data_IF_525311327627
#
_entry.id   IF_525311327627
#
_cell.length_a   1.000
_cell.length_b   1.000
_cell.length_c   1.000
_cell.angle_alpha   90.00
_cell.angle_beta   90.00
_cell.angle_gamma   90.00
#
_symmetry.space_group_name_H-M   'P 1'
#
loop_
_entity.id
_entity.type
_entity.pdbx_description
1 polymer ?
#
# COMPACT_ATOMS: atom_id res chain seq x y z
N UNK A 1 -9.92 30.14 20.34
CA UNK A 1 -10.39 29.27 18.90
C UNK A 1 -9.80 28.20 18.81
N UNK A 2 -10.26 26.68 19.03
CA UNK A 2 -10.48 25.20 19.19
C UNK A 2 -10.38 24.93 17.61
N UNK A 3 -9.09 24.92 17.11
CA UNK A 3 -8.56 23.98 16.37
C UNK A 3 -9.29 22.61 15.25
N UNK A 4 -9.78 22.22 14.80
CA UNK A 4 -10.94 21.42 14.11
C UNK A 4 -9.98 20.12 14.03
N UNK A 5 -9.08 20.41 14.28
CA UNK A 5 -7.87 19.09 14.60
C UNK A 5 -7.86 18.63 15.95
N UNK A 6 -8.16 19.48 16.60
CA UNK A 6 -8.61 18.61 18.42
C UNK A 6 -9.83 18.72 18.67
N UNK A 7 -10.93 19.45 18.07
CA UNK A 7 -12.53 18.50 18.11
C UNK A 7 -12.46 17.18 17.45
N UNK A 8 -11.37 16.26 16.90
CA UNK A 8 -11.44 15.13 16.28
C UNK A 8 -10.70 13.91 16.91
N UNK A 9 -11.34 12.97 17.54
CA UNK A 9 -10.51 12.30 18.22
C UNK A 9 -10.22 10.72 17.14
N UNK A 10 -9.45 10.79 16.59
CA UNK A 10 -9.26 9.30 15.69
C UNK A 10 -8.61 8.08 15.93
N UNK A 11 -8.11 8.32 17.40
CA UNK A 11 -8.12 6.66 17.94
C UNK A 11 -9.62 6.37 18.71
N UNK A 12 -10.37 7.29 18.34
CA UNK A 12 -11.60 6.84 19.02
C UNK A 12 -12.89 6.19 17.98
N UNK A 13 -12.20 6.32 16.67
CA UNK A 13 -13.24 5.78 15.62
C UNK A 13 -12.49 4.77 14.81
N UNK A 14 -13.08 3.76 14.32
CA UNK A 14 -12.89 2.44 13.81
C UNK A 14 -14.02 2.15 12.41
N UNK A 15 -13.05 1.07 12.07
CA UNK A 15 -13.96 0.94 10.65
C UNK A 15 -14.13 -0.73 11.25
N UNK A 16 -15.10 -1.60 11.15
CA UNK A 16 -15.72 -2.61 11.36
C UNK A 16 -16.82 -3.31 9.82
N UNK A 17 -16.42 -4.61 9.99
CA UNK A 17 -17.90 -5.53 9.41
C UNK A 17 -19.05 -5.17 9.91
N UNK A 18 -20.11 -5.47 9.29
CA UNK A 18 -21.23 -5.92 9.84
C UNK A 18 -21.43 -6.47 11.05
N UNK A 19 -20.98 -7.77 10.42
CA UNK A 19 -20.99 -8.44 11.70
C UNK A 19 -19.99 -8.07 13.08
N UNK A 20 -19.57 -6.82 13.39
CA UNK A 20 -19.03 -6.12 14.25
C UNK A 20 -17.28 -6.42 14.26
N UNK A 21 -16.84 -7.64 13.40
CA UNK A 21 -15.01 -7.42 13.46
C UNK A 21 -14.64 -6.35 12.55
N UNK A 22 -13.90 -6.02 13.90
CA UNK A 22 -13.12 -4.62 13.61
C UNK A 22 -11.90 -4.89 12.32
N UNK A 23 -11.81 -3.73 11.09
CA UNK A 23 -11.27 -4.37 10.41
C UNK A 23 -9.30 -3.43 10.60
N UNK A 24 -10.69 -1.72 11.38
CA UNK A 24 -9.47 -0.93 11.32
C UNK A 24 -9.39 -0.20 12.43
N UNK A 25 -9.07 -1.17 13.47
CA UNK A 25 -8.95 -0.65 14.90
C UNK A 25 -9.00 0.99 15.83
N UNK A 26 -8.17 1.89 14.77
CA UNK A 26 -8.76 2.99 15.34
C UNK A 26 -8.18 3.82 13.97
N UNK A 27 -8.25 4.94 13.73
CA UNK A 27 -7.83 6.11 12.74
C UNK A 27 -6.61 6.41 13.12
N UNK A 28 -5.77 6.67 13.66
CA UNK A 28 -4.82 7.21 14.14
C UNK A 28 -3.89 7.22 12.88
N UNK A 29 -3.36 8.86 12.92
CA UNK A 29 -2.25 8.99 11.76
C UNK A 29 -2.83 9.39 10.37
N UNK A 30 -4.40 9.30 10.44
CA UNK A 30 -5.47 9.48 9.43
C UNK A 30 -5.06 11.13 9.13
N UNK A 31 -5.07 12.03 8.22
CA UNK A 31 -5.41 13.32 8.29
C UNK A 31 -7.11 13.64 8.79
N UNK A 32 -7.35 14.97 8.99
CA UNK A 32 -8.21 15.59 9.00
C UNK A 32 -8.77 16.94 8.70
N UNK A 33 -9.26 17.47 7.80
CA UNK A 33 -9.30 18.58 7.26
C UNK A 33 -9.93 19.74 7.97
N UNK A 34 -8.97 20.74 7.99
CA UNK A 34 -9.12 21.81 9.04
C UNK A 34 -9.98 22.78 9.30
N UNK A 35 -11.26 22.83 8.66
CA UNK A 35 -12.04 23.85 8.27
C UNK A 35 -13.75 23.58 9.29
N UNK A 36 -14.09 24.81 9.61
CA UNK A 36 -15.38 24.74 10.95
C UNK A 36 -16.16 24.33 9.87
N UNK A 37 -17.15 23.10 9.83
CA UNK A 37 -17.95 22.91 9.39
C UNK A 37 -18.78 21.32 9.57
N UNK A 38 -20.17 21.51 9.25
CA UNK A 38 -20.73 20.24 9.22
C UNK A 38 -20.23 19.34 8.84
N UNK A 39 -19.38 19.48 8.16
CA UNK A 39 -18.97 17.91 7.38
C UNK A 39 -17.17 17.89 7.77
N UNK A 40 -16.68 16.32 8.27
CA UNK A 40 -15.63 16.32 8.83
C UNK A 40 -15.28 15.64 7.68
N UNK A 41 -13.73 16.34 7.38
CA UNK A 41 -13.38 15.08 6.40
C UNK A 41 -12.27 14.23 6.78
N UNK A 42 -12.34 13.07 6.87
CA UNK A 42 -10.83 11.68 7.30
C UNK A 42 -10.23 11.39 6.10
N UNK A 43 -8.70 12.16 6.01
CA UNK A 43 -7.78 11.20 5.38
C UNK A 43 -7.26 10.08 5.89
N UNK A 44 -7.56 8.70 5.23
CA UNK A 44 -7.26 7.51 5.65
C UNK A 44 -5.52 7.36 5.20
N UNK A 45 -4.97 7.18 6.33
CA UNK A 45 -3.54 6.47 5.57
C UNK A 45 -3.63 5.18 4.71
N UNK A 46 -3.01 4.87 3.82
CA UNK A 46 -2.78 3.91 2.85
C UNK A 46 -3.10 1.87 3.29
N UNK A 47 -2.73 2.31 4.78
CA UNK A 47 -2.39 1.32 5.25
C UNK A 47 -4.17 0.86 5.85
N UNK A 48 -4.24 1.77 6.46
CA UNK A 48 -6.03 1.81 6.48
C UNK A 48 -6.73 1.56 5.88
N UNK A 49 -6.77 2.29 4.48
CA UNK A 49 -7.53 2.62 3.26
C UNK A 49 -7.71 0.76 2.98
N UNK A 50 -6.38 0.28 2.38
CA UNK A 50 -6.06 -0.77 2.17
C UNK A 50 -6.77 -2.21 3.06
N UNK A 51 -6.65 -1.92 4.27
CA UNK A 51 -7.03 -2.81 5.72
C UNK A 51 -8.87 -2.67 4.94
N UNK A 52 -9.12 -1.57 5.37
CA UNK A 52 -11.10 -1.43 5.14
C UNK A 52 -11.31 -2.18 3.06
N UNK A 53 -10.56 -1.41 2.68
CA UNK A 53 -11.01 -1.86 0.88
C UNK A 53 -11.41 -3.78 0.94
N UNK A 54 -10.63 -4.29 1.29
CA UNK A 54 -10.20 -6.11 1.48
C UNK A 54 -11.52 -6.45 1.69
N UNK A 55 -12.11 -6.06 2.77
CA UNK A 55 -13.26 -6.31 3.51
C UNK A 55 -14.46 -5.77 3.14
N UNK A 56 -14.35 -4.79 2.24
CA UNK A 56 -15.76 -3.55 2.08
C UNK A 56 -16.17 -4.86 0.46
N UNK A 57 -17.66 -4.01 0.35
CA UNK A 57 -18.61 -4.49 -0.51
C UNK A 57 -17.71 -3.59 -1.90
N UNK A 58 -17.21 -3.49 -2.29
CA UNK A 58 -16.93 -2.31 -3.13
C UNK A 58 -15.86 -3.80 -4.29
N UNK A 59 -15.76 -3.25 -5.81
CA UNK A 59 -14.73 -4.21 -6.33
C UNK A 59 -13.58 -4.64 -6.30
N UNK A 60 -13.16 -5.57 -5.85
CA UNK A 60 -12.03 -5.99 -5.35
C UNK A 60 -12.16 -6.71 -3.70
N UNK A 61 -13.27 -5.94 -2.42
CA UNK A 61 -13.49 -6.34 -1.90
C UNK A 61 -13.84 -7.72 -1.53
N UNK A 62 -14.10 -8.56 -0.58
CA UNK A 62 -14.74 -10.18 -0.19
C UNK A 62 -15.63 -9.93 0.82
N UNK A 63 -16.03 -9.04 1.27
CA UNK A 63 -16.94 -8.76 2.13
C UNK A 63 -17.93 -7.74 1.54
N UNK A 64 -18.75 -7.48 2.71
CA UNK A 64 -20.15 -6.55 2.64
C UNK A 64 -19.41 -5.29 3.31
N UNK A 65 -20.86 -3.92 2.86
CA UNK A 65 -20.47 -2.85 3.02
C UNK A 65 -19.93 -2.35 4.46
N UNK A 66 -19.28 -2.27 4.54
CA UNK A 66 -18.34 -1.63 6.09
C UNK A 66 -19.16 -0.87 6.66
N UNK A 67 -18.62 -0.59 8.12
CA UNK A 67 -19.36 0.53 9.06
C UNK A 67 -18.55 1.53 9.92
N UNK A 68 -18.76 2.77 10.31
CA UNK A 68 -17.67 3.33 10.76
C UNK A 68 -18.43 3.15 12.56
N UNK A 69 -17.57 2.93 13.18
CA UNK A 69 -18.21 3.02 14.47
C UNK A 69 -16.99 4.59 15.00
N UNK A 70 -17.88 5.25 15.70
CA UNK A 70 -16.89 7.06 16.32
C UNK A 70 -17.42 6.76 17.79
N UNK A 71 -16.91 6.10 18.76
CA UNK A 71 -17.00 6.34 20.17
C UNK A 71 -17.63 7.55 20.92
N UNK A 72 -18.20 7.82 21.98
CA UNK A 72 -18.24 9.03 22.47
C UNK A 72 -16.97 9.75 22.78
N UNK A 73 -17.38 11.30 22.41
CA UNK A 73 -16.03 12.19 22.63
C UNK A 73 -15.19 11.89 21.92
N UNK A 74 -15.56 11.16 20.14
CA UNK A 74 -14.65 11.13 19.45
C UNK A 74 -14.48 12.46 18.48
N UNK A 75 -15.77 12.86 18.60
CA UNK A 75 -15.88 14.44 17.93
C UNK A 75 -16.82 15.58 18.72
N UNK A 76 -16.38 16.88 18.76
CA UNK A 76 -17.06 17.63 19.59
C UNK A 76 -17.21 18.49 18.78
N UNK A 77 -18.73 19.47 19.10
CA UNK A 77 -19.12 20.59 18.86
C UNK A 77 -18.43 21.68 18.95
N UNK A 78 -19.39 23.08 18.88
CA UNK A 78 -18.65 23.88 18.74
C UNK A 78 -18.85 24.36 20.35
N UNK A 79 -19.45 24.07 21.01
CA UNK A 79 -20.09 24.14 22.08
C UNK A 79 -19.14 23.64 23.19
N UNK A 80 -18.39 22.27 22.90
CA UNK A 80 -17.54 21.53 23.13
C UNK A 80 -18.65 20.18 23.89
N UNK A 81 -19.47 19.95 23.04
CA UNK A 81 -20.49 18.91 23.44
C UNK A 81 -20.17 17.63 22.55
N UNK A 82 -20.14 16.64 23.61
CA UNK A 82 -19.61 15.35 22.94
C UNK A 82 -20.77 14.44 22.17
N UNK A 83 -19.92 14.30 21.18
CA UNK A 83 -20.71 13.03 20.21
C UNK A 83 -21.09 11.80 20.93
N UNK A 84 -22.20 10.85 21.18
CA UNK A 84 -22.95 9.90 21.83
C UNK A 84 -21.90 8.72 20.79
N UNK A 85 -21.49 7.50 21.06
CA UNK A 85 -21.06 6.58 20.61
C UNK A 85 -22.49 6.25 19.40
N UNK A 86 -21.80 6.23 18.09
CA UNK A 86 -22.84 5.64 16.99
C UNK A 86 -21.91 5.08 15.79
N UNK A 87 -22.82 4.30 15.41
CA UNK A 87 -21.95 3.00 14.30
C UNK A 87 -23.38 3.14 13.08
N UNK A 88 -22.98 3.72 12.04
CA UNK A 88 -23.21 4.06 10.77
C UNK A 88 -22.60 3.09 9.54
N UNK A 89 -23.55 2.76 8.48
CA UNK A 89 -23.24 1.86 7.45
C UNK A 89 -22.64 2.95 6.66
N UNK A 90 -21.37 2.66 5.85
CA UNK A 90 -20.17 3.44 4.88
C UNK A 90 -21.23 3.23 3.34
N UNK A 91 -21.45 4.14 2.88
CA UNK A 91 -21.46 4.39 0.85
C UNK A 91 -20.13 4.01 0.63
N UNK A 92 -19.68 3.22 0.04
CA UNK A 92 -18.43 2.59 -0.45
C UNK A 92 -18.20 3.33 -2.46
N UNK A 93 -16.94 3.36 -2.67
CA UNK A 93 -17.16 4.01 -3.81
C UNK A 93 -15.74 2.21 -4.23
N UNK A 94 -15.86 1.98 -5.79
CA UNK A 94 -14.27 1.47 -5.80
C UNK A 94 -13.55 2.18 -5.97
N UNK A 95 -12.48 1.02 -5.91
CA UNK A 95 -10.92 1.96 -6.21
C UNK A 95 -10.83 1.97 -7.57
N UNK A 96 -10.27 2.90 -8.05
CA UNK A 96 -10.18 3.50 -9.74
C UNK A 96 -8.70 4.13 -9.74
N UNK A 97 -7.77 3.95 -8.37
CA UNK A 97 -6.63 4.64 -8.60
C UNK A 97 -5.58 3.69 -9.31
N UNK A 98 -4.80 3.65 -10.18
CA UNK A 98 -3.75 2.42 -10.49
C UNK A 98 -2.48 2.99 -9.71
N UNK A 99 -2.15 1.70 -9.59
CA UNK A 99 -0.78 1.68 -8.72
C UNK A 99 0.53 2.19 -9.54
N UNK A 100 1.18 3.07 -9.32
CA UNK A 100 2.66 3.78 -9.82
C UNK A 100 3.85 3.07 -8.87
N UNK A 101 5.03 3.03 -9.94
CA UNK A 101 6.13 2.88 -9.18
C UNK A 101 6.87 4.36 -8.43
N UNK A 102 6.97 4.58 -7.43
CA UNK A 102 7.42 5.50 -6.84
C UNK A 102 8.83 5.54 -6.68
N UNK A 103 9.75 4.38 -6.60
CA UNK A 103 11.03 4.93 -6.43
C UNK A 103 11.52 2.76 -6.71
N UNK A 104 12.66 2.65 -6.78
CA UNK A 104 13.44 1.42 -7.17
C UNK A 104 14.87 1.03 -6.67
N UNK A 105 15.23 0.48 -6.08
CA UNK A 105 16.23 -0.08 -5.56
C UNK A 105 17.47 -1.18 -5.99
N UNK A 106 18.32 -0.96 -6.60
CA UNK A 106 19.08 -2.75 -6.43
C UNK A 106 20.18 -2.62 -6.03
N UNK A 107 20.30 -3.74 -5.02
CA UNK A 107 21.20 -3.57 -4.17
C UNK A 107 22.47 -5.14 -5.29
N UNK A 108 23.58 -4.26 -5.42
CA UNK A 108 24.53 -5.42 -6.43
C UNK A 108 25.10 -6.09 -5.89
N UNK A 109 25.19 -6.11 -4.32
CA UNK A 109 26.22 -6.68 -3.68
C UNK A 109 25.12 -8.05 -3.05
N UNK A 110 23.90 -7.56 -2.36
CA UNK A 110 22.88 -9.24 -2.53
C UNK A 110 21.94 -9.71 -3.65
N UNK A 111 21.95 -8.49 -4.59
CA UNK A 111 20.91 -9.04 -5.99
C UNK A 111 19.70 -8.39 -5.16
N UNK A 112 19.61 -7.60 -4.45
CA UNK A 112 18.11 -7.30 -3.47
C UNK A 112 17.65 -6.07 -4.41
N UNK A 113 16.43 -6.41 -5.65
CA UNK A 113 15.74 -5.24 -5.97
C UNK A 113 14.20 -4.81 -4.87
N UNK A 114 13.59 -3.77 -4.72
CA UNK A 114 12.94 -3.14 -4.30
C UNK A 114 12.42 -2.21 -5.11
N UNK A 115 11.33 -2.17 -5.04
CA UNK A 115 10.37 -1.22 -6.02
C UNK A 115 9.43 -0.65 -4.93
N UNK A 116 9.17 0.42 -4.77
CA UNK A 116 8.06 1.00 -3.98
C UNK A 116 6.98 1.81 -4.40
N UNK A 117 6.00 1.32 -4.35
CA UNK A 117 4.60 1.31 -5.40
C UNK A 117 3.85 2.52 -4.43
N UNK A 118 2.98 3.41 -5.12
CA UNK A 118 2.20 4.01 -4.34
C UNK A 118 1.06 3.82 -3.50
N UNK A 119 0.83 2.35 -3.61
CA UNK A 119 -0.05 1.80 -3.24
C UNK A 119 0.44 0.29 -2.54
N UNK A 120 -0.56 -0.30 -1.78
CA UNK A 120 -0.86 -1.52 -1.15
C UNK A 120 -0.75 -2.76 -2.32
N UNK A 121 -0.01 -3.64 -2.45
CA UNK A 121 -0.24 -4.75 -3.66
C UNK A 121 -0.45 -5.99 -2.50
N UNK A 122 -1.80 -6.44 -2.17
CA UNK A 122 -2.45 -7.44 -2.18
C UNK A 122 -1.92 -8.75 -2.00
N UNK A 123 -0.45 -9.34 -2.74
CA UNK A 123 -0.04 -10.15 -2.82
C UNK A 123 0.59 -10.63 -3.94
N UNK A 124 2.03 -11.91 -3.76
CA UNK A 124 2.53 -11.95 -4.87
C UNK A 124 1.79 -12.35 -6.09
N UNK A 125 0.86 -12.51 -5.86
CA UNK A 125 0.11 -13.19 -7.02
C UNK A 125 -0.05 -12.15 -8.07
N UNK A 126 -0.51 -10.81 -7.82
CA UNK A 126 -0.86 -9.58 -8.50
C UNK A 126 0.52 -8.97 -8.84
N UNK A 127 2.09 -9.15 -9.18
CA UNK A 127 2.92 -9.40 -9.62
C UNK A 127 3.38 -10.22 -10.47
N UNK A 128 2.87 -9.58 -12.44
CA UNK A 128 3.53 -10.61 -13.60
C UNK A 128 5.23 -10.29 -13.58
N UNK A 129 5.53 -11.24 -13.02
CA UNK A 129 7.71 -11.02 -13.09
C UNK A 129 7.83 -11.21 -14.33
N UNK A 130 6.89 -11.85 -15.79
CA UNK A 130 7.56 -12.01 -16.74
C UNK A 130 7.52 -10.56 -17.62
N UNK A 131 6.55 -9.83 -17.16
CA UNK A 131 6.25 -7.96 -17.25
C UNK A 131 7.33 -6.82 -16.78
N UNK A 132 8.01 -7.74 -16.01
CA UNK A 132 9.27 -6.65 -14.87
C UNK A 132 10.32 -6.94 -15.79
N UNK A 133 11.41 -5.92 -16.41
CA UNK A 133 12.60 -6.04 -16.96
C UNK A 133 13.23 -4.93 -15.67
N UNK A 134 14.86 -4.77 -16.39
CA UNK A 134 15.74 -4.44 -15.83
C UNK A 134 16.54 -4.12 -17.00
N UNK A 135 16.50 -2.70 -17.67
CA UNK A 135 17.21 -2.44 -19.12
C UNK A 135 18.22 -1.72 -18.94
N UNK A 136 19.32 -1.99 -19.53
CA UNK A 136 20.59 -1.33 -19.86
C UNK A 136 20.22 0.30 -21.05
N UNK A 137 20.55 1.11 -20.16
CA UNK A 137 20.67 2.64 -21.32
C UNK A 137 21.72 2.68 -22.72
N UNK A 138 22.78 1.62 -22.45
CA UNK A 138 23.70 2.03 -23.42
C UNK A 138 24.07 0.75 -24.86
N UNK A 139 23.82 -0.50 -23.78
CA UNK A 139 23.63 -1.41 -24.65
C UNK A 139 22.06 -2.16 -24.95
N UNK A 140 21.93 -2.71 -26.00
CA UNK A 140 20.59 -3.50 -26.15
C UNK A 140 20.53 -4.65 -25.27
N UNK A 141 19.81 -4.75 -23.95
CA UNK A 141 19.84 -6.36 -23.55
C UNK A 141 18.61 -6.02 -22.45
N UNK A 142 17.26 -6.37 -22.59
CA UNK A 142 16.62 -6.45 -21.11
C UNK A 142 16.72 -7.94 -20.29
N UNK A 143 17.06 -7.97 -19.16
CA UNK A 143 17.03 -8.16 -17.96
C UNK A 143 15.61 -8.75 -17.63
N UNK A 144 15.13 -10.12 -17.91
CA UNK A 144 13.73 -10.44 -17.68
C UNK A 144 13.41 -10.89 -16.64
N UNK A 145 12.75 -10.14 -15.34
CA UNK A 145 12.71 -10.74 -14.16
C UNK A 145 11.62 -12.33 -13.69
N UNK A 146 11.64 -12.69 -15.02
CA UNK A 146 10.19 -14.27 -14.57
C UNK A 146 11.46 -15.37 -14.42
N UNK A 147 12.70 -15.93 -14.40
CA UNK A 147 13.09 -16.57 -13.91
C UNK A 147 13.83 -16.23 -12.72
N UNK A 148 13.48 -15.56 -11.54
CA UNK A 148 13.93 -15.19 -10.53
C UNK A 148 13.79 -16.68 -9.24
N UNK A 149 14.42 -16.69 -8.40
CA UNK A 149 14.07 -17.84 -6.81
C UNK A 149 13.01 -17.04 -6.86
N UNK A 150 11.55 -17.98 -6.88
CA UNK A 150 10.21 -17.52 -6.48
C UNK A 150 10.31 -17.96 -4.46
N UNK A 151 11.67 -18.88 -4.23
CA UNK A 151 11.41 -18.89 -2.84
C UNK A 151 11.68 -18.02 -1.88
N UNK A 152 12.50 -16.61 -2.32
CA UNK A 152 12.88 -15.35 -1.86
C UNK A 152 12.24 -14.33 -2.20
N UNK A 153 10.73 -14.34 -2.90
CA UNK A 153 10.05 -13.03 -2.97
C UNK A 153 8.86 -13.02 -1.59
N UNK A 154 9.73 -11.67 -1.06
CA UNK A 154 8.78 -11.51 0.13
C UNK A 154 8.37 -9.94 -0.38
N UNK A 155 7.27 -9.86 -0.22
CA UNK A 155 6.48 -9.17 0.42
C UNK A 155 6.46 -8.52 1.98
N UNK A 156 7.60 -7.41 1.87
CA UNK A 156 7.62 -7.16 3.23
C UNK A 156 6.82 -5.93 3.98
N UNK A 157 5.74 -6.15 4.33
CA UNK A 157 5.20 -5.65 5.37
C UNK A 157 3.77 -6.33 5.76
N UNK A 158 3.80 -6.77 7.09
CA UNK A 158 2.69 -8.00 7.72
C UNK A 158 2.00 -6.84 8.68
N UNK A 159 1.02 -5.68 7.99
CA UNK A 159 0.19 -5.45 8.63
C UNK A 159 -0.81 -6.37 9.41
N UNK A 160 -0.70 -6.25 10.98
CA UNK A 160 -1.32 -7.25 11.78
C UNK A 160 -2.93 -6.65 11.57
N UNK A 161 -3.87 -6.88 11.21
CA UNK A 161 -5.11 -7.21 11.10
C UNK A 161 -5.62 -7.76 12.56
N UNK A 162 -5.72 -7.45 13.50
CA UNK A 162 -6.09 -8.26 14.90
C UNK A 162 -6.91 -9.90 14.40
N UNK A 163 -6.01 -10.59 15.40
CA UNK A 163 -6.01 -11.71 15.61
C UNK A 163 -6.12 -13.06 14.92
N UNK A 164 -7.06 -12.96 13.75
CA UNK A 164 -7.16 -14.49 12.61
C UNK A 164 -6.68 -14.15 11.15
N UNK A 165 -6.33 -13.13 10.92
CA UNK A 165 -5.61 -13.24 9.66
C UNK A 165 -4.69 -12.83 9.16
N UNK A 166 -3.53 -13.36 9.07
CA UNK A 166 -2.37 -12.05 8.66
C UNK A 166 -2.63 -12.18 7.33
N UNK A 167 -2.87 -11.72 6.48
CA UNK A 167 -2.76 -11.01 5.02
C UNK A 167 -1.39 -10.08 5.08
N UNK A 168 -0.45 -10.68 4.52
CA UNK A 168 0.79 -9.66 3.73
C UNK A 168 0.30 -8.58 3.04
N UNK A 169 0.52 -7.33 3.09
CA UNK A 169 0.36 -6.44 2.23
C UNK A 169 1.40 -5.78 1.98
N UNK A 170 2.00 -4.93 1.38
CA UNK A 170 3.02 -4.12 1.09
C UNK A 170 2.83 -2.95 0.36
N UNK A 171 3.61 -1.90 0.34
CA UNK A 171 3.64 -1.13 -0.85
C UNK A 171 5.24 -1.06 -1.10
N UNK A 172 5.48 -1.82 -0.80
CA UNK A 172 7.08 -2.56 -0.90
C UNK A 172 7.51 -4.00 -1.69
N UNK A 173 7.38 -4.25 -2.73
CA UNK A 173 7.76 -5.62 -3.70
C UNK A 173 9.53 -5.98 -3.50
N UNK A 174 9.87 -6.86 -2.86
CA UNK A 174 11.45 -7.22 -2.91
C UNK A 174 11.36 -8.41 -3.87
N UNK A 175 12.21 -8.59 -4.79
CA UNK A 175 12.43 -9.47 -5.91
C UNK A 175 13.79 -9.54 -5.14
N UNK A 176 14.43 -10.88 -5.16
CA UNK A 176 15.21 -11.06 -4.96
C UNK A 176 16.48 -11.85 -6.83
N UNK A 177 17.24 -11.36 -7.10
CA UNK A 177 17.56 -11.82 -8.37
C UNK A 177 18.67 -12.93 -8.27
N UNK A 178 18.57 -13.76 -8.75
CA UNK A 178 19.49 -14.98 -9.71
C UNK A 178 21.22 -14.21 -9.62
N UNK A 179 21.79 -15.02 -9.01
CA UNK A 179 23.10 -14.70 -9.51
C UNK A 179 23.81 -14.14 -11.03
N UNK A 180 23.09 -15.01 -11.96
CA UNK A 180 23.38 -14.60 -13.28
C UNK A 180 22.74 -12.70 -13.37
N UNK A 181 21.17 -13.23 -13.35
CA UNK A 181 20.37 -11.57 -13.39
C UNK A 181 21.23 -10.43 -12.62
N UNK A 182 22.11 -10.72 -11.20
CA UNK A 182 22.60 -9.78 -10.71
C UNK A 182 24.05 -9.19 -11.44
N UNK A 183 24.81 -10.27 -11.65
CA UNK A 183 26.09 -10.09 -12.58
C UNK A 183 25.71 -9.46 -13.34
N UNK A 184 24.49 -10.04 -13.94
CA UNK A 184 24.22 -8.81 -15.80
C UNK A 184 24.08 -7.13 -15.70
N UNK A 185 23.05 -7.47 -14.48
CA UNK A 185 22.64 -5.48 -14.11
C UNK A 185 24.24 -5.16 -13.91
N UNK A 186 24.86 -5.67 -12.98
CA UNK A 186 26.13 -5.39 -12.69
C UNK A 186 26.72 -4.60 -13.78
N UNK A 187 27.12 -5.59 -14.73
CA UNK A 187 28.31 -5.50 -15.87
C UNK A 187 27.33 -4.01 -16.71
N UNK A 188 25.99 -4.53 -16.96
CA UNK A 188 25.21 -3.28 -17.50
C UNK A 188 24.93 -1.84 -17.00
N UNK A 189 25.51 -1.87 -16.29
CA UNK A 189 25.24 -0.85 -14.62
C UNK A 189 26.46 0.35 -14.94
N UNK A 190 26.30 1.39 -14.66
CA UNK A 190 27.57 2.37 -14.07
C UNK A 190 28.81 2.07 -13.31
N UNK A 191 28.39 1.25 -12.35
CA UNK A 191 28.88 0.95 -11.25
C UNK A 191 30.28 0.55 -11.64
N UNK A 192 31.74 1.46 -11.61
CA UNK A 192 32.80 1.03 -11.77
C UNK A 192 33.49 -0.45 -10.70
N UNK A 193 34.62 -1.22 -11.34
CA UNK A 193 35.00 -0.81 -12.64
C UNK A 193 34.68 -1.75 -13.82
N UNK A 194 33.70 -2.58 -13.25
CA UNK A 194 33.37 -3.29 -14.52
C UNK A 194 32.19 -2.85 -15.06
N UNK A 195 31.41 -2.43 -15.44
CA UNK A 195 30.02 -1.44 -15.09
C UNK A 195 30.44 -1.04 -17.19
N UNK A 196 29.37 -1.37 -18.39
CA UNK A 196 29.44 -0.46 -19.00
C UNK A 196 29.03 1.29 -18.95
N UNK A 197 29.12 2.14 -17.98
CA UNK A 197 28.91 3.25 -17.65
C UNK A 197 27.35 3.66 -17.83
N UNK A 198 26.49 2.76 -18.24
CA UNK A 198 25.13 3.07 -18.41
C UNK A 198 24.64 2.72 -17.08
N UNK A 199 23.49 3.72 -16.74
CA UNK A 199 22.22 3.27 -15.89
C UNK A 199 21.40 2.16 -16.08
N UNK A 200 20.90 1.65 -15.07
CA UNK A 200 19.91 0.54 -15.09
C UNK A 200 18.66 0.91 -14.97
N UNK A 201 17.70 0.95 -15.74
CA UNK A 201 16.56 1.18 -15.72
C UNK A 201 15.43 0.18 -15.61
N UNK A 202 14.49 0.48 -14.36
CA UNK A 202 13.05 -0.63 -14.27
C UNK A 202 12.22 -0.07 -15.25
N UNK A 203 12.00 -1.34 -16.08
CA UNK A 203 10.59 -1.54 -16.95
C UNK A 203 9.45 -2.37 -16.05
N UNK A 204 8.20 -1.97 -15.93
CA UNK A 204 7.04 -2.87 -15.88
C UNK A 204 6.17 -2.59 -17.11
N UNK A 205 5.38 -3.26 -18.10
CA UNK A 205 4.47 -2.91 -19.33
C UNK A 205 3.22 -3.20 -18.27
N UNK A 206 2.23 -2.96 -19.34
CA UNK A 206 0.78 -2.74 -18.51
C UNK A 206 0.54 -3.79 -17.90
N UNK A 207 -0.23 -4.05 -17.23
CA UNK A 207 -0.84 -5.07 -15.85
C UNK A 207 0.39 -5.92 -15.59
N UNK A 208 1.78 -5.36 -15.02
CA UNK A 208 2.58 -6.00 -14.36
C UNK A 208 2.82 -6.18 -13.11
N UNK A 209 1.86 -4.77 -12.30
CA UNK A 209 1.63 -5.03 -10.99
C UNK A 209 -0.29 -4.61 -10.55
N UNK A 210 -1.02 -5.16 -9.97
CA UNK A 210 -2.22 -4.86 -9.45
C UNK A 210 -2.22 -4.58 -8.30
N UNK A 211 -2.85 -3.51 -8.12
CA UNK A 211 -3.44 -3.13 -6.45
C UNK A 211 -4.36 -4.42 -5.77
N UNK A 212 -5.09 -3.85 -4.95
CA UNK A 212 -6.23 -4.33 -4.22
C UNK A 212 -7.77 -4.05 -5.09
N UNK A 213 -7.81 -2.76 -6.31
CA UNK A 213 -8.91 -2.53 -6.71
C UNK A 213 -9.25 -3.35 -7.69
#
# INVERSE_FOLDING_TARGET
DVSPTTRVQLTLMSILQQNGSVMVPDLSGAGVDGNDRTLVTVHLTEAQRASAHIYSGSTGGVGSALQIRVNASAVHDIALNDLQTTTIVLTEFDDLVIPTVLNVSLNYGTGLLEIFMSEVIKSVSYVDLSKLFLENTVSSGDIVLSSIDTRKFVATERITVSATASVTRSTTISIQLTERQRVTALYASAMAPNGDGGGILFRGITDAIKDIG
#
